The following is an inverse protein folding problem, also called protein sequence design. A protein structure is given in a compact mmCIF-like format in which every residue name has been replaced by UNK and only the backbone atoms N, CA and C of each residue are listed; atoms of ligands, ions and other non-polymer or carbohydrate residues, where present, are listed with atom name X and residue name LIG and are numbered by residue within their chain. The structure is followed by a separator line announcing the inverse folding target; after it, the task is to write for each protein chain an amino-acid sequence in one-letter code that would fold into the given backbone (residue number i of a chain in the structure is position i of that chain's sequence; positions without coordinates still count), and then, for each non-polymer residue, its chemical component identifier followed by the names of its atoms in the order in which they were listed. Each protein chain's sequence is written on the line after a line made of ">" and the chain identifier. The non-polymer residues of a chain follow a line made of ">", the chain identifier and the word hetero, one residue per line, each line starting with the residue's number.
data_IF_269619190351
#
_entry.id   IF_269619190351
#
_cell.length_a   1.000
_cell.length_b   1.000
_cell.length_c   1.000
_cell.angle_alpha   90.00
_cell.angle_beta   90.00
_cell.angle_gamma   90.00
#
_symmetry.space_group_name_H-M   'P 1'
#
loop_
_entity.id
_entity.type
_entity.pdbx_description
1 polymer ?
#
# COMPACT_ATOMS: atom_id res chain seq x y z
N UNK A 1 29.20 11.02 21.57
CA UNK A 1 29.35 10.51 20.22
C UNK A 1 30.40 11.40 19.37
N UNK A 2 30.82 11.03 19.18
CA UNK A 2 32.03 11.53 18.29
C UNK A 2 31.20 12.51 16.70
N UNK A 3 31.70 13.00 16.39
CA UNK A 3 31.94 13.95 15.35
C UNK A 3 32.16 13.30 13.84
N UNK A 4 31.54 13.39 13.15
CA UNK A 4 32.46 12.90 11.75
C UNK A 4 33.59 13.66 11.43
N UNK A 5 34.90 13.33 10.70
CA UNK A 5 36.09 14.13 10.49
C UNK A 5 35.74 15.61 9.68
N UNK A 6 34.93 15.04 8.76
CA UNK A 6 34.25 15.96 7.97
C UNK A 6 33.28 17.36 8.33
N UNK A 7 32.81 17.34 9.71
CA UNK A 7 31.81 17.63 10.24
C UNK A 7 32.77 18.79 11.17
N UNK A 8 34.19 17.95 11.78
CA UNK A 8 34.77 18.82 12.70
C UNK A 8 35.73 20.10 11.56
N UNK A 9 35.79 19.76 10.50
CA UNK A 9 36.44 20.49 9.21
C UNK A 9 35.60 21.40 9.13
N UNK A 10 34.36 21.29 8.74
CA UNK A 10 33.42 22.52 8.91
C UNK A 10 33.55 23.58 9.41
N UNK A 11 33.46 23.33 10.80
CA UNK A 11 33.10 24.32 12.04
C UNK A 11 34.84 24.50 12.16
N UNK A 12 35.91 24.16 12.12
CA UNK A 12 36.91 24.92 11.95
C UNK A 12 37.16 25.99 10.62
N UNK A 13 36.74 25.73 9.57
CA UNK A 13 36.76 26.93 8.71
C UNK A 13 35.43 28.00 9.10
N UNK A 14 34.70 27.66 9.74
CA UNK A 14 33.82 28.86 10.22
C UNK A 14 34.37 29.44 11.14
N UNK A 15 34.91 28.98 12.48
CA UNK A 15 36.20 29.84 13.33
C UNK A 15 37.10 30.17 12.71
N UNK A 16 37.36 30.40 11.57
CA UNK A 16 38.31 30.87 11.07
C UNK A 16 37.76 32.13 10.51
N UNK A 17 36.64 32.30 10.21
CA UNK A 17 35.82 33.92 9.41
C UNK A 17 35.63 32.94 7.96
N UNK A 18 35.73 31.62 7.83
CA UNK A 18 35.87 31.24 6.15
C UNK A 18 34.08 31.10 6.54
N UNK A 19 33.82 31.31 4.43
CA UNK A 19 32.31 31.05 4.30
C UNK A 19 32.08 29.64 4.97
N UNK A 20 30.83 29.48 5.38
CA UNK A 20 30.26 28.06 5.71
C UNK A 20 30.07 27.19 4.35
N UNK A 21 30.53 26.29 3.88
CA UNK A 21 30.41 25.12 2.84
C UNK A 21 28.81 24.69 2.54
N UNK A 22 28.34 24.83 4.08
CA UNK A 22 26.58 24.25 4.06
C UNK A 22 26.00 25.03 3.05
N UNK A 23 26.17 26.67 3.02
CA UNK A 23 25.50 27.62 2.48
C UNK A 23 25.68 27.58 1.06
N UNK A 24 26.68 27.32 0.64
CA UNK A 24 27.11 27.40 -1.02
C UNK A 24 26.77 25.79 -1.30
N UNK A 25 26.36 24.71 -0.68
CA UNK A 25 25.84 23.59 -1.22
C UNK A 25 24.07 23.43 -2.22
N UNK A 26 24.99 22.59 -3.55
CA UNK A 26 23.64 22.57 -4.11
C UNK A 26 22.30 22.21 -4.00
N UNK A 27 20.86 22.34 -3.94
CA UNK A 27 20.51 22.22 -3.81
C UNK A 27 19.51 20.36 -4.29
N UNK A 28 20.46 20.15 -4.98
CA UNK A 28 20.20 18.96 -5.23
C UNK A 28 20.72 17.62 -4.36
N UNK A 29 21.33 18.08 -3.39
CA UNK A 29 21.44 16.97 -2.00
C UNK A 29 20.33 17.06 -1.42
N UNK A 30 19.47 17.80 -1.10
CA UNK A 30 17.62 17.84 -0.22
C UNK A 30 17.41 16.83 -1.37
N UNK A 31 17.17 17.11 -2.38
CA UNK A 31 16.36 15.95 -3.50
C UNK A 31 17.28 14.58 -3.06
N UNK A 32 15.78 13.82 -3.11
CA UNK A 32 16.65 12.11 -3.31
C UNK A 32 16.44 11.75 -4.81
N UNK A 33 17.68 11.88 -5.55
CA UNK A 33 17.67 11.22 -6.60
C UNK A 33 17.96 10.40 -6.87
N UNK A 34 17.88 9.22 -6.39
CA UNK A 34 17.31 7.82 -6.63
C UNK A 34 15.63 7.83 -7.29
N UNK A 35 15.85 7.71 -8.50
CA UNK A 35 14.84 7.72 -9.43
C UNK A 35 13.71 6.99 -9.22
N UNK A 36 12.31 7.20 -9.10
CA UNK A 36 11.23 6.53 -9.20
C UNK A 36 11.28 5.15 -10.00
N UNK A 37 11.90 4.49 -8.86
CA UNK A 37 11.68 2.60 -9.41
C UNK A 37 10.66 2.03 -9.59
N UNK A 38 10.27 1.71 -10.82
CA UNK A 38 9.19 1.28 -10.91
C UNK A 38 9.04 -0.11 -9.81
N UNK A 39 7.82 -0.32 -9.34
CA UNK A 39 7.85 -2.15 -8.74
C UNK A 39 8.43 -3.10 -9.71
N UNK A 40 9.22 -4.18 -8.54
CA UNK A 40 9.60 -5.37 -9.66
C UNK A 40 8.42 -6.48 -9.70
N UNK A 41 8.50 -7.57 -10.61
CA UNK A 41 7.57 -8.30 -10.82
C UNK A 41 7.00 -9.07 -9.16
N UNK A 42 8.47 -9.07 -8.39
CA UNK A 42 8.03 -10.10 -6.88
C UNK A 42 6.86 -8.94 -6.05
N UNK A 43 7.43 -7.52 -6.74
CA UNK A 43 6.42 -6.91 -5.27
C UNK A 43 4.73 -6.66 -6.00
N UNK A 44 4.61 -6.57 -7.14
CA UNK A 44 3.65 -6.61 -7.90
C UNK A 44 2.77 -8.11 -7.58
N UNK A 45 3.64 -9.16 -7.15
CA UNK A 45 3.13 -10.76 -7.34
C UNK A 45 2.18 -10.81 -5.75
N UNK A 46 2.77 -9.96 -4.81
CA UNK A 46 2.20 -9.91 -3.58
C UNK A 46 1.75 -8.68 -3.03
N UNK A 47 1.31 -7.79 -4.13
CA UNK A 47 1.15 -6.87 -3.74
C UNK A 47 -0.80 -7.14 -3.87
N UNK A 48 -1.30 -7.20 -2.10
CA UNK A 48 -2.58 -7.24 -2.12
C UNK A 48 -3.24 -5.74 -2.29
N UNK A 49 -3.79 -5.32 -3.22
CA UNK A 49 -4.15 -3.87 -3.14
C UNK A 49 -5.69 -3.68 -2.97
N UNK A 50 -6.44 -5.23 -3.54
CA UNK A 50 -8.09 -4.95 -2.78
C UNK A 50 -8.24 -6.17 -2.40
N UNK A 51 -8.99 -6.28 -1.54
CA UNK A 51 -9.24 -7.76 -0.91
C UNK A 51 -10.35 -8.19 -1.92
N UNK A 52 -10.24 -9.25 -2.23
CA UNK A 52 -11.32 -10.32 -2.96
C UNK A 52 -11.62 -10.59 -1.59
N UNK A 53 -13.00 -10.43 -1.35
CA UNK A 53 -13.76 -11.26 -0.62
C UNK A 53 -14.20 -12.72 -1.65
N UNK A 54 -13.27 -13.78 -1.52
CA UNK A 54 -13.68 -14.73 -1.72
C UNK A 54 -14.81 -15.02 -0.96
N UNK A 55 -16.23 -14.98 -2.00
CA UNK A 55 -17.50 -15.47 -1.50
C UNK A 55 -17.35 -16.29 -0.52
N UNK A 56 -17.50 -16.48 0.69
CA UNK A 56 -18.10 -17.56 1.96
C UNK A 56 -19.01 -18.00 1.11
N UNK A 57 -18.37 -19.84 0.62
CA UNK A 57 -19.44 -20.47 0.13
C UNK A 57 -20.03 -20.70 1.05
N UNK A 58 -21.28 -20.29 1.34
CA UNK A 58 -22.20 -20.32 2.78
C UNK A 58 -23.81 -19.52 2.09
N UNK A 59 -23.98 -19.03 1.19
CA UNK A 59 -25.40 -19.01 0.88
C UNK A 59 -26.06 -19.73 -0.11
N UNK A 60 -26.13 -20.88 1.04
CA UNK A 60 -27.65 -22.28 0.59
C UNK A 60 -28.67 -21.53 0.68
N UNK A 61 -29.47 -20.47 -0.14
CA UNK A 61 -30.35 -19.81 0.20
C UNK A 61 -31.28 -21.29 -0.40
N UNK A 62 -32.24 -21.85 0.59
CA UNK A 62 -33.45 -22.86 0.61
C UNK A 62 -34.94 -22.19 -0.13
N UNK A 63 -35.04 -22.33 -0.97
CA UNK A 63 -36.57 -21.67 -1.52
C UNK A 63 -37.27 -23.14 -1.53
N UNK A 64 -38.65 -22.32 -0.62
CA UNK A 64 -39.81 -23.30 -0.16
C UNK A 64 -40.22 -22.88 -1.58
N UNK A 65 -40.93 -24.05 -2.02
CA UNK A 65 -42.19 -23.84 -3.27
C UNK A 65 -43.03 -24.44 -2.94
N UNK A 66 -44.27 -23.89 -2.43
CA UNK A 66 -45.83 -24.67 -2.10
C UNK A 66 -46.47 -23.93 -2.98
N UNK A 67 -46.95 -24.77 -4.02
CA UNK A 67 -47.91 -24.16 -4.92
C UNK A 67 -49.14 -25.04 -4.87
N UNK A 68 -50.38 -24.71 -3.89
CA UNK A 68 -51.79 -24.64 -4.35
C UNK A 68 -52.36 -26.24 -4.11
N UNK A 69 -52.73 -26.56 -3.13
CA UNK A 69 -53.92 -27.80 -3.07
C UNK A 69 -55.17 -27.46 -4.40
N UNK A 70 -55.34 -28.34 -5.29
CA UNK A 70 -56.40 -28.52 -5.92
C UNK A 70 -57.23 -29.55 -5.55
N UNK A 71 -57.92 -29.48 -5.33
CA UNK A 71 -59.20 -30.19 -4.51
C UNK A 71 -59.89 -30.95 -5.92
N UNK A 72 -59.10 -32.08 -6.13
CA UNK A 72 -59.88 -32.77 -7.17
C UNK A 72 -61.22 -33.67 -6.17
N UNK A 73 -62.26 -32.98 -6.53
CA UNK A 73 -63.67 -33.64 -7.03
C UNK A 73 -63.80 -34.63 -7.96
N UNK A 74 -63.56 -36.10 -8.14
CA UNK A 74 -63.99 -36.96 -8.35
C UNK A 74 -64.15 -38.53 -8.19
N UNK A 75 -65.05 -38.83 -7.99
CA UNK A 75 -66.52 -39.04 -8.61
C UNK A 75 -67.45 -39.70 -7.80
N UNK A 76 -68.96 -39.47 -8.23
CA UNK A 76 -70.09 -40.14 -7.98
C UNK A 76 -69.88 -41.88 -8.14
N UNK A 77 -69.84 -42.90 -7.66
CA UNK A 77 -71.13 -44.25 -7.59
C UNK A 77 -71.48 -44.56 -6.29
#
# INVERSE_FOLDING_TARGET
>A
MAKSKAKKLREKLTREGRMNPVEKRSPFVFNDMRSRITKTKKDHLYQFKHKNHQSEAGNDGSFYFAASTNRSLMGCY
#
